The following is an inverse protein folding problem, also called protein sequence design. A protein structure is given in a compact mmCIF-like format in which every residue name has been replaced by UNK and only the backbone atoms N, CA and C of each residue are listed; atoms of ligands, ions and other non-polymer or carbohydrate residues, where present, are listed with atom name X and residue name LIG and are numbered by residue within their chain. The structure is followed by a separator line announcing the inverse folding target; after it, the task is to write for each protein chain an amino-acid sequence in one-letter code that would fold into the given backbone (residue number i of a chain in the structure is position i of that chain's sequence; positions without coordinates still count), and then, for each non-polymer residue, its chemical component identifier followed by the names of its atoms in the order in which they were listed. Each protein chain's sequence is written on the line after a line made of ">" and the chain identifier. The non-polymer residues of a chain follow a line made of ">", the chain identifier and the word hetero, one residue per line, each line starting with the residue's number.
data_IF_455630378164
#
_entry.id   IF_455630378164
#
_cell.length_a   1.000
_cell.length_b   1.000
_cell.length_c   1.000
_cell.angle_alpha   90.00
_cell.angle_beta   90.00
_cell.angle_gamma   90.00
#
_symmetry.space_group_name_H-M   'P 1'
#
loop_
_entity.id
_entity.type
_entity.pdbx_description
1 polymer ?
#
# COMPACT_ATOMS: atom_id res chain seq x y z
N UNK A 1 9.26 -12.14 6.10
CA UNK A 1 7.97 -11.66 6.56
C UNK A 1 7.36 -11.99 7.83
N UNK A 2 7.60 -11.16 8.33
CA UNK A 2 7.24 -11.04 10.13
C UNK A 2 5.43 -11.10 9.94
N UNK A 3 4.85 -11.45 11.11
CA UNK A 3 3.36 -11.46 11.49
C UNK A 3 3.91 -10.93 12.92
N UNK A 4 3.45 -9.17 13.51
CA UNK A 4 3.47 -8.57 14.87
C UNK A 4 1.96 -8.52 14.96
N UNK A 5 1.35 -8.99 16.94
CA UNK A 5 0.66 -8.38 17.29
C UNK A 5 1.18 -7.12 18.38
N UNK A 6 0.24 -5.80 17.72
CA UNK A 6 0.13 -4.81 18.63
C UNK A 6 -0.97 -4.31 19.32
N UNK A 7 -0.41 -4.03 20.28
CA UNK A 7 -1.73 -3.17 21.17
C UNK A 7 -2.36 -1.99 21.00
N UNK A 8 -2.94 -1.32 21.35
CA UNK A 8 -3.79 -0.23 20.85
C UNK A 8 -3.08 1.33 21.08
N UNK A 9 -2.06 0.99 22.56
CA UNK A 9 -1.19 1.98 23.15
C UNK A 9 0.24 2.20 22.57
N UNK A 10 0.60 0.80 21.75
CA UNK A 10 2.30 0.59 21.33
C UNK A 10 1.91 1.44 19.80
N UNK A 11 0.46 1.30 19.04
CA UNK A 11 0.35 2.22 17.62
C UNK A 11 0.76 3.28 17.95
N UNK A 12 1.07 3.91 18.72
CA UNK A 12 1.18 5.42 18.72
C UNK A 12 2.76 6.41 18.51
N UNK A 13 3.44 4.78 19.47
CA UNK A 13 5.04 4.89 19.75
C UNK A 13 5.80 3.75 18.65
N UNK A 14 5.76 3.85 17.97
CA UNK A 14 6.43 2.97 17.03
C UNK A 14 7.74 3.27 16.99
N UNK A 15 8.68 2.02 16.63
CA UNK A 15 9.84 2.63 16.88
C UNK A 15 10.55 3.88 15.14
N UNK A 16 11.79 4.02 14.99
CA UNK A 16 11.46 4.94 13.96
C UNK A 16 12.25 3.89 12.41
N UNK A 17 11.98 2.89 12.80
CA UNK A 17 12.40 1.69 11.67
C UNK A 17 10.98 1.49 10.34
N UNK A 18 11.67 1.64 9.27
CA UNK A 18 10.55 0.87 8.40
C UNK A 18 9.88 -0.35 8.35
N UNK A 19 8.87 -0.31 8.31
CA UNK A 19 7.80 -0.92 8.87
C UNK A 19 7.93 -2.37 7.72
N UNK A 20 8.13 -1.76 6.34
CA UNK A 20 8.85 -2.82 5.06
C UNK A 20 9.88 -3.06 5.06
N UNK A 21 10.97 -2.17 5.33
CA UNK A 21 12.36 -2.57 4.62
C UNK A 21 13.11 -2.82 6.12
N UNK A 22 12.84 -2.32 7.20
CA UNK A 22 14.05 -2.79 8.35
C UNK A 22 14.64 -1.41 8.22
N UNK A 23 14.68 -0.58 7.34
CA UNK A 23 15.60 0.67 6.77
C UNK A 23 14.92 2.37 8.29
N UNK A 24 16.26 2.88 8.61
CA UNK A 24 15.62 4.02 9.55
C UNK A 24 14.41 4.61 8.87
N UNK A 25 13.31 5.29 9.43
CA UNK A 25 12.50 6.06 8.93
C UNK A 25 12.54 7.43 9.28
N UNK A 26 11.90 7.50 7.66
CA UNK A 26 12.53 9.67 7.66
C UNK A 26 10.66 10.08 7.46
N UNK A 27 9.90 9.32 7.38
CA UNK A 27 8.21 10.25 7.10
C UNK A 27 7.66 9.07 8.17
N UNK A 28 6.48 9.49 8.39
CA UNK A 28 5.31 8.67 8.85
C UNK A 28 4.78 8.61 8.63
N UNK A 29 3.38 7.83 7.93
CA UNK A 29 2.22 7.43 6.99
C UNK A 29 1.41 6.86 7.81
N UNK A 30 0.14 7.90 8.10
CA UNK A 30 -1.00 7.77 9.36
C UNK A 30 -2.22 6.88 7.98
N UNK A 31 -2.19 5.55 8.06
CA UNK A 31 -2.93 4.72 7.11
C UNK A 31 -4.21 3.94 8.16
N UNK A 32 -5.20 4.32 7.48
CA UNK A 32 -6.49 3.71 8.05
C UNK A 32 -6.64 2.02 7.77
N UNK A 33 -6.32 1.03 8.42
CA UNK A 33 -6.97 -0.56 8.20
C UNK A 33 -8.37 -0.39 8.28
N UNK A 34 -9.12 -1.34 7.88
CA UNK A 34 -10.71 -1.62 7.64
C UNK A 34 -10.00 -3.36 7.43
N UNK A 35 -11.13 -3.94 8.64
CA UNK A 35 -11.02 -5.25 8.93
C UNK A 35 -12.20 -5.35 8.77
N UNK A 36 -13.16 -6.73 7.76
CA UNK A 36 -14.22 -6.71 7.65
C UNK A 36 -14.30 -8.75 7.95
N UNK A 37 -15.17 -9.20 9.05
CA UNK A 37 -15.01 -10.58 9.44
C UNK A 37 -15.83 -11.19 8.28
N UNK A 38 -14.94 -12.43 7.40
CA UNK A 38 -15.31 -12.75 6.69
C UNK A 38 -16.77 -13.82 6.97
N UNK A 39 -17.38 -14.21 7.93
CA UNK A 39 -18.57 -14.58 7.71
C UNK A 39 -19.67 -13.65 7.52
N UNK A 40 -19.52 -12.12 7.24
CA UNK A 40 -19.99 -10.95 7.28
C UNK A 40 -20.40 -10.96 5.32
N UNK A 41 -19.11 -11.55 4.69
CA UNK A 41 -19.44 -12.06 3.06
C UNK A 41 -20.59 -12.61 2.72
N UNK A 42 -20.67 -13.98 3.97
CA UNK A 42 -21.80 -14.28 3.34
C UNK A 42 -23.68 -14.20 3.66
N UNK A 43 -23.58 -12.91 3.90
CA UNK A 43 -24.79 -11.75 4.09
C UNK A 43 -25.10 -11.56 2.53
N UNK A 44 -24.13 -11.73 1.32
CA UNK A 44 -24.59 -11.42 0.10
C UNK A 44 -25.33 -12.72 -0.49
N UNK A 45 -25.63 -13.39 0.46
CA UNK A 45 -26.62 -14.64 -0.32
C UNK A 45 -28.46 -14.17 0.15
N UNK A 46 -28.14 -13.23 1.12
CA UNK A 46 -29.71 -12.23 1.87
C UNK A 46 -29.84 -11.12 0.42
N UNK A 47 -29.38 -10.86 -0.17
CA UNK A 47 -28.92 -9.76 -0.83
C UNK A 47 -28.28 -8.68 -0.63
N UNK A 48 -28.05 -7.95 -1.30
CA UNK A 48 -27.08 -6.59 -1.53
C UNK A 48 -26.93 -6.03 -0.85
N UNK A 49 -28.85 -5.51 -0.62
CA UNK A 49 -29.02 -4.00 0.32
C UNK A 49 -28.57 -4.53 2.19
N UNK A 50 -28.72 -6.03 2.26
CA UNK A 50 -28.46 -6.36 3.95
C UNK A 50 -26.68 -6.54 3.94
N UNK A 51 -26.32 -6.62 2.93
CA UNK A 51 -25.34 -7.19 2.97
C UNK A 51 -24.17 -5.67 3.11
N UNK A 52 -24.83 -4.83 2.35
CA UNK A 52 -23.69 -3.63 2.43
C UNK A 52 -23.98 -3.19 3.63
N UNK A 53 -25.35 -3.46 4.58
CA UNK A 53 -25.80 -2.46 5.88
C UNK A 53 -24.57 -3.20 6.76
N UNK A 54 -24.61 -5.07 6.90
CA UNK A 54 -23.84 -5.90 7.56
C UNK A 54 -22.80 -5.33 7.43
N UNK A 55 -21.72 -5.41 6.26
CA UNK A 55 -20.43 -4.74 6.30
C UNK A 55 -20.00 -3.46 7.08
N UNK A 56 -20.92 -2.81 6.48
CA UNK A 56 -20.75 -1.15 7.37
C UNK A 56 -20.56 -0.97 8.56
N UNK A 57 -21.96 -1.73 9.28
CA UNK A 57 -22.06 -2.30 10.68
C UNK A 57 -20.70 -2.97 11.22
N UNK A 58 -20.08 -3.93 10.77
CA UNK A 58 -19.09 -5.10 11.13
C UNK A 58 -18.05 -4.54 11.02
N UNK A 59 -18.04 -3.64 10.82
CA UNK A 59 -16.36 -2.99 9.54
C UNK A 59 -15.74 -2.38 11.03
N UNK A 60 -14.53 -2.62 11.17
CA UNK A 60 -13.44 -2.76 12.61
C UNK A 60 -12.78 -2.01 11.92
N UNK A 61 -12.24 -0.03 11.99
CA UNK A 61 -11.23 0.85 11.51
C UNK A 61 -10.24 1.14 12.26
N UNK A 62 -9.14 0.96 12.55
CA UNK A 62 -7.72 1.20 12.89
C UNK A 62 -7.01 2.13 12.42
N UNK A 63 -6.62 3.17 12.90
CA UNK A 63 -5.63 4.07 12.19
C UNK A 63 -4.09 4.16 12.76
N UNK A 64 -2.99 3.57 12.10
CA UNK A 64 -2.05 3.27 12.36
C UNK A 64 -1.08 4.24 12.14
N UNK A 65 0.25 4.73 12.63
CA UNK A 65 1.01 5.61 12.41
C UNK A 65 2.27 4.71 11.98
N UNK A 66 2.76 4.42 10.79
CA UNK A 66 3.42 3.66 9.88
C UNK A 66 5.03 4.22 10.10
N UNK A 67 5.68 3.86 10.74
CA UNK A 67 7.40 4.98 9.99
C UNK A 67 7.36 4.52 8.87
N UNK A 68 7.71 5.01 7.56
CA UNK A 68 8.22 4.18 6.42
C UNK A 68 9.89 5.50 6.09
N UNK A 69 10.59 4.79 5.24
CA UNK A 69 11.61 4.81 4.44
C UNK A 69 10.90 6.01 3.09
N UNK A 70 11.91 7.03 2.80
CA UNK A 70 11.74 7.51 1.58
C UNK A 70 11.07 6.89 0.37
N UNK A 71 11.85 5.94 0.26
CA UNK A 71 11.79 4.99 -0.64
C UNK A 71 10.47 4.42 -1.44
N UNK A 72 9.58 3.89 0.31
CA UNK A 72 8.56 3.32 0.25
C UNK A 72 7.50 4.23 0.56
N UNK A 73 7.75 5.49 0.72
CA UNK A 73 7.31 6.44 0.80
C UNK A 73 6.38 6.90 -0.76
N UNK A 74 7.47 7.61 -1.47
CA UNK A 74 6.97 8.00 -2.93
C UNK A 74 7.13 6.67 -3.96
N UNK A 75 7.40 5.46 -3.65
CA UNK A 75 6.93 4.60 -4.67
C UNK A 75 5.38 3.84 -4.61
N UNK A 76 4.63 4.24 -3.14
CA UNK A 76 3.08 4.31 -3.22
C UNK A 76 2.06 4.69 -4.16
N UNK A 77 2.14 6.24 -4.44
CA UNK A 77 1.62 7.14 -5.11
C UNK A 77 1.38 6.82 -6.22
N UNK A 78 2.91 6.62 -6.97
CA UNK A 78 2.83 6.55 -8.09
C UNK A 78 2.08 5.28 -8.96
N UNK A 79 1.85 4.50 -8.16
CA UNK A 79 1.51 3.23 -8.69
C UNK A 79 -0.18 3.15 -8.83
N UNK A 80 -0.04 3.89 -7.81
CA UNK A 80 -1.97 4.37 -7.78
C UNK A 80 -2.28 5.13 -8.61
N UNK A 81 -1.63 6.25 -9.22
CA UNK A 81 -1.62 7.25 -10.17
C UNK A 81 -1.58 6.45 -11.67
N UNK A 82 -0.42 5.46 -11.62
CA UNK A 82 -0.75 4.48 -13.04
C UNK A 82 -1.80 3.97 -13.12
N UNK A 83 -2.58 3.25 -12.38
CA UNK A 83 -3.31 2.25 -12.32
C UNK A 83 -5.08 3.17 -12.54
N UNK A 84 -4.65 4.15 -12.25
CA UNK A 84 -5.95 5.30 -12.61
C UNK A 84 -6.00 5.43 -14.39
N UNK A 85 -4.74 6.15 -14.44
CA UNK A 85 -4.59 6.49 -16.02
C UNK A 85 -4.81 5.49 -16.59
N UNK A 86 -4.45 3.82 -16.34
CA UNK A 86 -4.55 2.82 -17.36
C UNK A 86 -5.63 2.53 -17.44
N UNK A 87 -6.53 2.64 -16.18
CA UNK A 87 -8.14 2.34 -16.45
C UNK A 87 -8.58 3.31 -17.31
N UNK A 88 -8.38 4.85 -16.91
CA UNK A 88 -9.26 6.03 -17.57
C UNK A 88 -8.72 5.59 -19.84
N UNK A 89 -7.67 5.16 -19.61
CA UNK A 89 -7.08 4.50 -21.22
C UNK A 89 -7.63 3.60 -21.85
N UNK A 90 -8.11 2.83 -20.87
CA UNK A 90 -8.79 1.63 -21.19
C UNK A 90 -10.27 1.58 -21.54
N UNK A 91 -10.83 2.32 -20.60
CA UNK A 91 -12.41 2.81 -20.68
C UNK A 91 -12.45 3.75 -21.85
N UNK A 92 -11.75 4.96 -21.92
CA UNK A 92 -11.83 5.53 -23.03
C UNK A 92 -11.75 5.07 -25.14
N UNK A 93 -10.63 3.89 -24.81
CA UNK A 93 -10.68 2.82 -25.97
C UNK A 93 -11.96 2.47 -26.47
N UNK A 94 -12.22 1.59 -24.83
CA UNK A 94 -13.61 0.66 -25.42
C UNK A 94 -14.81 1.84 -25.60
N UNK A 95 -15.00 3.40 -25.04
CA UNK A 95 -16.06 3.69 -25.49
C UNK A 95 -15.55 4.25 -27.12
N UNK A 96 -14.60 4.76 -27.00
CA UNK A 96 -14.37 5.07 -29.02
C UNK A 96 -14.56 4.18 -29.92
N UNK A 97 -14.27 2.55 -29.19
CA UNK A 97 -14.92 1.67 -30.13
C UNK A 97 -16.13 1.53 -30.55
N UNK A 98 -16.98 1.47 -29.40
CA UNK A 98 -18.78 1.91 -29.09
C UNK A 98 -19.13 2.73 -30.21
N UNK A 99 -18.70 3.78 -29.66
CA UNK A 99 -19.28 4.96 -30.60
C UNK A 99 -18.96 4.80 -31.86
N UNK A 100 -18.29 4.27 -32.38
CA UNK A 100 -17.20 4.07 -34.29
C UNK A 100 -18.89 3.15 -34.71
N UNK A 101 -18.41 2.06 -33.84
CA UNK A 101 -19.29 0.90 -34.37
C UNK A 101 -20.86 1.48 -35.32
N UNK A 102 -21.34 2.58 -34.41
CA UNK A 102 -22.77 2.67 -34.32
C UNK A 102 -22.89 3.44 -35.61
N UNK A 103 -21.96 4.17 -35.55
CA UNK A 103 -21.65 5.24 -36.58
C UNK A 103 -21.29 4.80 -38.67
N UNK A 104 -20.33 4.12 -38.26
CA UNK A 104 -19.84 3.80 -39.49
C UNK A 104 -18.92 2.51 -39.96
N UNK A 105 -19.63 0.94 -39.40
CA UNK A 105 -19.40 -0.36 -39.40
C UNK A 105 -17.86 -0.36 -40.17
N UNK A 106 -16.84 -0.11 -39.74
CA UNK A 106 -15.66 0.09 -39.79
C UNK A 106 -14.78 -1.51 -38.93
N UNK A 107 -14.42 -2.07 -39.76
CA UNK A 107 -13.97 -3.39 -38.73
C UNK A 107 -12.78 -2.61 -38.00
N UNK A 108 -12.33 -1.78 -37.52
CA UNK A 108 -11.22 -1.06 -37.10
C UNK A 108 -12.08 -0.72 -35.16
N UNK A 109 -12.85 -0.77 -35.04
CA UNK A 109 -14.10 -0.58 -34.12
C UNK A 109 -13.59 -2.25 -33.36
N UNK A 110 -14.03 -3.06 -33.55
CA UNK A 110 -13.50 -4.00 -32.65
C UNK A 110 -11.85 -4.05 -32.59
N UNK A 111 -11.02 -3.68 -33.47
CA UNK A 111 -9.52 -3.61 -32.75
C UNK A 111 -9.14 -2.51 -31.66
N UNK A 112 -10.33 -1.20 -32.04
CA UNK A 112 -9.83 -0.85 -30.30
C UNK A 112 -10.86 -1.23 -29.18
N UNK A 113 -11.90 -1.40 -29.28
CA UNK A 113 -12.70 -2.28 -28.28
C UNK A 113 -11.52 -3.43 -27.54
N UNK A 114 -10.78 -4.28 -28.68
CA UNK A 114 -9.85 -5.42 -28.23
C UNK A 114 -8.42 -5.04 -27.56
N UNK A 115 -7.63 -3.77 -28.13
CA UNK A 115 -7.03 -2.58 -27.07
C UNK A 115 -7.40 -2.14 -26.28
N UNK A 116 -8.57 -1.76 -25.87
CA UNK A 116 -8.72 -1.61 -24.98
C UNK A 116 -9.56 -2.11 -22.95
N UNK A 117 -9.73 -3.50 -23.89
CA UNK A 117 -9.86 -4.43 -23.19
C UNK A 117 -8.29 -5.34 -22.66
N UNK A 118 -7.56 -5.08 -23.48
CA UNK A 118 -5.96 -5.89 -23.42
C UNK A 118 -5.51 -4.70 -22.14
N UNK A 119 -5.90 -3.20 -22.04
CA UNK A 119 -4.88 -2.61 -21.65
C UNK A 119 -5.54 -2.59 -20.21
N UNK A 120 -6.77 -3.18 -19.87
CA UNK A 120 -7.73 -3.53 -18.42
C UNK A 120 -6.79 -4.56 -18.07
N UNK A 121 -7.03 -5.34 -18.66
CA UNK A 121 -5.91 -6.92 -17.83
C UNK A 121 -4.68 -6.20 -17.84
N UNK A 122 -3.68 -5.73 -18.66
CA UNK A 122 -2.57 -5.22 -18.49
C UNK A 122 -2.29 -4.67 -16.68
N UNK A 123 -3.60 -3.58 -17.08
CA UNK A 123 -3.39 -2.44 -15.75
C UNK A 123 -4.27 -2.94 -14.24
N UNK A 124 -4.74 -4.27 -14.73
CA UNK A 124 -5.23 -5.30 -13.17
C UNK A 124 -4.42 -6.36 -12.94
N UNK A 125 -3.63 -7.09 -13.89
CA UNK A 125 -2.36 -7.51 -13.59
C UNK A 125 -0.93 -6.49 -12.80
N UNK A 126 -0.64 -5.60 -12.96
CA UNK A 126 0.08 -4.46 -12.35
C UNK A 126 -0.57 -4.48 -10.87
N UNK A 127 -1.88 -4.01 -11.04
CA UNK A 127 -2.42 -4.18 -9.56
C UNK A 127 -2.25 -5.34 -8.92
N UNK A 128 -2.44 -6.15 -8.88
CA UNK A 128 -2.35 -7.65 -8.44
C UNK A 128 -0.84 -7.89 -8.04
N UNK A 129 0.09 -7.83 -8.85
CA UNK A 129 1.54 -7.93 -8.82
C UNK A 129 2.18 -7.03 -8.06
N UNK A 130 1.84 -5.82 -7.92
CA UNK A 130 2.24 -4.48 -8.04
C UNK A 130 1.98 -4.42 -6.06
N UNK A 131 0.99 -5.17 -5.95
CA UNK A 131 0.49 -4.53 -4.25
C UNK A 131 0.67 -5.70 -3.47
N UNK A 132 2.24 -6.49 -3.53
CA UNK A 132 2.40 -7.42 -2.90
C UNK A 132 2.92 -7.06 -1.60
N UNK A 133 3.84 -5.78 -1.66
CA UNK A 133 4.52 -5.31 -0.73
C UNK A 133 3.54 -4.20 0.64
N UNK A 134 2.30 -4.20 0.27
CA UNK A 134 1.47 -3.46 1.13
C UNK A 134 1.89 -3.93 2.45
N UNK A 135 1.60 -3.76 4.00
CA UNK A 135 1.23 -3.69 4.98
C UNK A 135 -0.25 -4.08 4.79
N UNK A 136 -0.26 -5.52 5.59
CA UNK A 136 -1.92 -5.55 5.65
C UNK A 136 -2.42 -5.89 7.42
N UNK A 137 -3.14 -5.33 7.60
CA UNK A 137 -3.91 -5.92 8.84
C UNK A 137 -4.62 -7.32 8.84
N UNK A 138 -4.32 -8.17 9.20
CA UNK A 138 -4.80 -9.33 9.06
C UNK A 138 -6.53 -9.51 10.41
N UNK A 139 -5.97 -9.37 11.19
CA UNK A 139 -6.87 -9.35 12.33
C UNK A 139 -6.72 -7.62 13.32
N UNK A 140 -8.06 -7.18 13.58
CA UNK A 140 -8.16 -6.04 14.16
C UNK A 140 -9.05 -6.33 15.26
N UNK A 141 -8.94 -6.28 16.57
CA UNK A 141 -10.09 -6.43 17.98
C UNK A 141 -9.77 -4.64 18.16
N UNK A 142 -10.63 -4.65 19.43
CA UNK A 142 -10.84 -3.53 19.96
C UNK A 142 -9.63 -2.67 20.62
N UNK A 143 -8.01 -4.13 21.11
CA UNK A 143 -7.10 -3.89 22.20
C UNK A 143 -6.17 -4.16 21.87
N UNK A 144 -5.94 -4.74 20.27
CA UNK A 144 -5.13 -5.43 19.15
C UNK A 144 -5.46 -5.34 17.99
N UNK A 145 -3.81 -5.21 17.29
CA UNK A 145 -4.29 -5.33 15.70
C UNK A 145 -2.82 -6.05 15.23
N UNK A 146 -3.35 -7.38 14.36
CA UNK A 146 -2.08 -7.96 13.96
C UNK A 146 -1.63 -7.12 11.86
N UNK A 147 -0.45 -6.62 12.53
CA UNK A 147 0.11 -6.39 10.84
C UNK A 147 1.17 -7.49 10.35
N UNK A 148 0.50 -7.84 9.18
CA UNK A 148 1.01 -9.13 8.69
C UNK A 148 1.79 -8.21 7.22
N UNK A 149 3.07 -8.91 6.89
CA UNK A 149 4.25 -8.57 5.99
C UNK A 149 5.06 -7.38 6.15
N UNK A 150 5.33 -7.42 7.46
CA UNK A 150 6.14 -6.64 8.47
C UNK A 150 7.92 -7.10 7.94
N UNK A 151 8.60 -5.85 8.25
CA UNK A 151 10.27 -6.64 7.92
C UNK A 151 10.65 -7.20 9.69
N UNK A 152 11.82 -8.06 9.48
CA UNK A 152 12.38 -8.62 10.60
C UNK A 152 12.67 -7.95 12.08
N UNK A 153 13.27 -6.94 11.26
CA UNK A 153 13.92 -5.69 12.04
C UNK A 153 13.08 -4.84 12.63
N UNK A 154 11.77 -4.27 11.96
CA UNK A 154 10.62 -3.76 12.73
C UNK A 154 10.06 -4.36 13.61
N UNK A 155 9.52 -5.68 13.73
CA UNK A 155 9.76 -7.16 14.54
C UNK A 155 10.26 -6.78 15.95
N UNK A 156 11.54 -6.63 15.88
CA UNK A 156 12.78 -6.83 16.48
C UNK A 156 13.11 -5.16 17.65
N UNK A 157 12.89 -4.41 16.62
CA UNK A 157 12.72 -3.39 17.06
C UNK A 157 11.65 -2.74 17.90
N UNK A 158 10.49 -3.63 17.91
CA UNK A 158 9.79 -3.57 18.64
C UNK A 158 9.00 -4.34 20.14
N UNK A 159 9.88 -5.40 19.74
CA UNK A 159 9.94 -6.36 20.71
C UNK A 159 10.90 -6.18 22.25
N UNK A 160 12.12 -5.41 21.32
CA UNK A 160 13.08 -5.72 22.31
C UNK A 160 13.15 -3.94 22.84
N UNK A 161 12.24 -3.55 22.64
CA UNK A 161 12.71 -2.05 22.31
C UNK A 161 13.37 -1.32 21.79
N UNK A 162 13.41 -0.21 20.70
CA UNK A 162 14.04 0.61 20.02
C UNK A 162 15.36 1.60 21.36
N UNK A 163 16.39 1.07 21.21
CA UNK A 163 17.54 1.89 22.17
C UNK A 163 18.40 2.60 20.87
N UNK A 164 17.62 3.83 21.10
CA UNK A 164 18.71 5.03 19.68
C UNK A 164 19.98 5.33 19.59
N UNK A 165 20.69 4.44 21.19
CA UNK A 165 21.95 4.84 20.93
C UNK A 165 22.79 3.90 20.18
N UNK A 166 22.19 2.82 20.03
CA UNK A 166 23.47 1.52 18.95
C UNK A 166 23.90 2.00 17.84
N UNK A 167 22.19 2.96 17.00
CA UNK A 167 23.13 3.22 15.73
C UNK A 167 23.17 4.57 15.53
N UNK A 168 22.66 5.54 16.29
CA UNK A 168 22.91 6.99 16.75
C UNK A 168 24.65 7.14 16.70
N UNK A 169 25.62 6.17 17.60
CA UNK A 169 26.78 5.67 17.87
C UNK A 169 27.21 4.35 17.13
N UNK A 170 27.17 4.32 16.19
CA UNK A 170 27.61 3.74 15.26
C UNK A 170 27.80 4.97 14.27
N UNK A 171 26.50 5.63 13.47
CA UNK A 171 26.53 6.91 13.00
C UNK A 171 27.50 7.74 13.55
N UNK A 172 27.62 8.31 14.69
CA UNK A 172 28.44 9.17 15.83
C UNK A 172 29.93 8.93 15.30
N UNK A 173 30.13 7.44 15.12
CA UNK A 173 31.51 6.51 15.82
C UNK A 173 31.80 6.17 13.84
N UNK A 174 31.08 6.37 13.34
CA UNK A 174 31.93 6.54 11.39
C UNK A 174 32.17 7.66 11.49
N UNK A 175 34.22 7.51 11.29
CA UNK A 175 34.36 8.84 11.02
C UNK A 175 34.26 9.35 9.70
N UNK A 176 34.24 10.58 9.62
CA UNK A 176 33.63 12.04 8.73
C UNK A 176 34.46 11.93 7.57
N UNK A 177 35.27 11.54 7.22
CA UNK A 177 36.69 10.98 6.40
C UNK A 177 36.84 10.11 5.47
N UNK A 178 35.68 9.08 5.23
CA UNK A 178 35.83 7.69 4.88
C UNK A 178 35.55 7.69 3.59
N UNK A 179 34.32 8.13 3.06
CA UNK A 179 33.57 8.16 1.56
C UNK A 179 33.77 9.64 1.16
N UNK A 180 34.30 9.66 -0.10
CA UNK A 180 34.26 11.36 -0.58
C UNK A 180 32.56 11.48 -1.43
N UNK A 181 32.31 12.76 -0.95
CA UNK A 181 30.80 13.35 -0.90
C UNK A 181 30.52 13.42 -2.66
N UNK A 182 30.28 12.57 -3.61
CA UNK A 182 29.91 12.52 -4.90
C UNK A 182 28.29 11.94 -5.00
N UNK A 183 27.41 11.64 -4.30
CA UNK A 183 25.94 11.47 -3.82
C UNK A 183 25.01 12.63 -3.60
N UNK A 184 25.59 13.98 -2.67
CA UNK A 184 24.91 14.35 -2.73
C UNK A 184 24.11 15.72 -3.30
N UNK A 185 24.20 15.37 -4.52
CA UNK A 185 23.68 16.11 -5.65
C UNK A 185 22.07 15.95 -6.09
N UNK A 186 21.31 14.81 -5.15
CA UNK A 186 20.13 14.46 -5.50
C UNK A 186 19.05 15.10 -4.22
N UNK A 187 19.35 16.00 -3.34
CA UNK A 187 18.65 16.58 -2.77
C UNK A 187 17.91 17.87 -2.90
N UNK A 188 17.77 18.22 -3.94
CA UNK A 188 17.40 19.90 -4.05
C UNK A 188 16.81 19.59 -5.62
N UNK A 189 15.71 19.55 -5.99
CA UNK A 189 14.60 19.12 -6.84
C UNK A 189 13.03 18.76 -6.40
N UNK A 190 12.33 19.92 -6.12
CA UNK A 190 11.09 19.93 -6.06
C UNK A 190 10.46 19.31 -7.49
#
# INVERSE_FOLDING_TARGET
>A
MATIELGRYELEDLPPVCVQCGAAATEVKVERFTWTPQWAQFTVFLGLLPWFIFVALTQQKATVHLPMCDEHFRRRPLIGQLVWVGVAIGAALIGVGLCIDENLNLPSSMYLSMAGFATLVVTLLVVLFGSDGSVRATHITRSTITLDRVSEEFVDAVQHGFEPSEVAQELADTPPNGMELQTAKYLRRR
#
